data_IF_953626671818
#
_entry.id   IF_953626671818
#
_cell.length_a   1.000
_cell.length_b   1.000
_cell.length_c   1.000
_cell.angle_alpha   90.00
_cell.angle_beta   90.00
_cell.angle_gamma   90.00
#
_symmetry.space_group_name_H-M   'P 1'
#
loop_
_entity.id
_entity.type
_entity.pdbx_description
1 polymer ?
#
# COMPACT_ATOMS: atom_id res chain seq x y z
N UNK A 1 13.49 -13.13 -23.03
CA UNK A 1 13.72 -12.15 -21.66
C UNK A 1 14.97 -13.05 -20.50
N UNK A 2 15.31 -14.23 -20.55
CA UNK A 2 16.18 -14.94 -19.74
C UNK A 2 17.39 -14.91 -20.15
N UNK A 3 17.96 -14.82 -21.56
CA UNK A 3 19.06 -15.09 -22.31
C UNK A 3 19.43 -13.09 -22.05
N UNK A 4 18.47 -12.08 -22.37
CA UNK A 4 19.04 -10.56 -22.03
C UNK A 4 19.20 -10.21 -20.47
N UNK A 5 18.24 -11.06 -19.81
CA UNK A 5 18.99 -11.10 -18.59
C UNK A 5 20.68 -11.43 -18.14
N UNK A 6 20.99 -12.98 -18.54
CA UNK A 6 22.14 -13.36 -18.36
C UNK A 6 22.94 -12.59 -18.89
N UNK A 7 22.72 -12.45 -19.81
CA UNK A 7 24.17 -11.35 -21.04
C UNK A 7 24.53 -9.97 -20.52
N UNK A 8 23.09 -9.21 -20.50
CA UNK A 8 23.19 -8.07 -20.23
C UNK A 8 23.05 -7.47 -18.70
N UNK A 9 22.35 -8.00 -17.48
CA UNK A 9 21.91 -7.48 -16.73
C UNK A 9 22.79 -8.01 -15.53
N UNK A 10 22.56 -9.37 -15.61
CA UNK A 10 23.31 -10.15 -14.35
C UNK A 10 24.57 -9.71 -13.64
N UNK A 11 25.38 -9.48 -14.84
CA UNK A 11 26.82 -9.10 -14.36
C UNK A 11 26.38 -7.68 -13.28
N UNK A 12 25.70 -6.62 -13.13
CA UNK A 12 25.46 -6.27 -12.44
C UNK A 12 24.57 -6.04 -10.95
N UNK A 13 24.40 -7.15 -10.83
CA UNK A 13 23.49 -7.91 -10.05
C UNK A 13 23.86 -8.42 -8.86
N UNK A 14 24.44 -7.93 -7.66
CA UNK A 14 25.47 -8.60 -6.23
C UNK A 14 24.49 -9.55 -5.66
N UNK A 15 23.18 -9.16 -5.95
CA UNK A 15 21.43 -9.65 -5.13
C UNK A 15 20.42 -9.88 -5.26
N UNK A 16 19.90 -10.79 -5.71
CA UNK A 16 18.29 -10.11 -6.16
C UNK A 16 17.35 -10.99 -5.07
N UNK A 17 16.25 -10.56 -4.14
CA UNK A 17 15.13 -11.34 -3.85
C UNK A 17 13.98 -11.06 -4.06
N UNK A 18 13.04 -12.45 -4.32
CA UNK A 18 11.69 -12.56 -4.78
C UNK A 18 11.02 -12.30 -3.89
N UNK A 19 9.57 -11.90 -3.71
CA UNK A 19 8.62 -11.61 -2.78
C UNK A 19 7.29 -12.28 -3.82
N UNK A 20 6.63 -13.07 -3.33
CA UNK A 20 5.18 -13.46 -3.55
C UNK A 20 3.85 -12.47 -3.26
N UNK A 21 3.58 -11.60 -3.33
CA UNK A 21 2.36 -10.71 -2.59
C UNK A 21 1.43 -10.82 -2.93
N UNK A 22 0.03 -11.42 -2.51
CA UNK A 22 -1.03 -11.64 -2.90
C UNK A 22 -2.01 -10.16 -2.55
N UNK A 23 -2.70 -9.58 -3.59
CA UNK A 23 -3.47 -8.46 -3.15
C UNK A 23 -4.46 -8.40 -2.58
N UNK A 24 -4.98 -7.66 -1.13
CA UNK A 24 -5.93 -7.82 -0.47
C UNK A 24 -6.87 -6.40 -1.04
N UNK A 25 -8.08 -7.35 -1.99
CA UNK A 25 -9.15 -6.19 -2.35
C UNK A 25 -9.81 -5.35 -1.17
N UNK A 26 -10.04 -5.91 0.58
CA UNK A 26 -10.87 -5.69 1.38
C UNK A 26 -9.70 -4.18 1.69
N UNK A 27 -8.78 -4.68 2.01
CA UNK A 27 -7.88 -3.48 2.74
C UNK A 27 -7.34 -2.13 1.69
N UNK A 28 -7.77 -2.45 0.44
CA UNK A 28 -7.61 -1.40 -0.81
C UNK A 28 -8.55 -0.76 -1.07
N UNK A 29 -7.92 0.71 -1.98
CA UNK A 29 -8.91 1.31 -2.47
C UNK A 29 -8.34 1.85 -3.43
N UNK A 30 -8.35 2.03 -4.82
CA UNK A 30 -7.86 2.41 -5.65
C UNK A 30 -9.21 3.24 -6.96
N UNK A 31 -8.95 4.89 -6.58
CA UNK A 31 -10.24 5.25 -7.32
C UNK A 31 -10.00 5.89 -8.31
N UNK A 32 -8.76 6.17 -8.66
CA UNK A 32 -7.97 6.66 -9.65
C UNK A 32 -6.97 5.95 -10.67
N UNK A 33 -6.67 6.43 -11.39
CA UNK A 33 -5.43 5.96 -12.43
C UNK A 33 -4.28 6.23 -12.59
N UNK A 34 -3.32 4.81 -11.96
CA UNK A 34 -1.78 4.45 -10.91
C UNK A 34 -1.02 5.87 -11.47
N UNK A 35 -1.84 6.64 -12.88
CA UNK A 35 -0.99 6.92 -13.74
C UNK A 35 -1.40 8.94 -13.15
N UNK A 36 -2.37 8.96 -12.28
CA UNK A 36 -2.60 10.18 -12.13
C UNK A 36 -2.17 10.33 -10.77
N UNK A 37 -2.02 9.19 -9.86
CA UNK A 37 -0.71 9.39 -8.62
C UNK A 37 0.28 8.78 -9.04
N UNK A 38 1.65 9.30 -9.58
CA UNK A 38 2.41 8.23 -10.51
C UNK A 38 3.40 8.06 -9.06
N UNK A 39 3.46 8.89 -8.08
CA UNK A 39 4.46 9.19 -7.08
C UNK A 39 3.91 8.01 -5.62
N UNK A 40 4.72 6.84 -5.04
CA UNK A 40 4.41 5.97 -4.24
C UNK A 40 4.85 6.01 -3.12
N UNK A 41 4.38 6.02 -2.18
CA UNK A 41 5.07 5.78 -0.65
C UNK A 41 4.32 3.97 -0.67
N UNK A 42 6.27 3.61 -0.15
CA UNK A 42 5.83 1.96 0.18
C UNK A 42 6.03 1.83 1.71
N UNK A 43 4.81 1.27 2.35
CA UNK A 43 5.42 1.09 3.35
C UNK A 43 5.35 -0.21 3.89
N UNK A 44 6.21 -1.39 4.23
CA UNK A 44 6.26 -2.26 4.39
C UNK A 44 5.92 -2.70 5.96
N UNK A 45 5.40 -3.57 6.81
CA UNK A 45 5.47 -3.75 7.83
C UNK A 45 5.38 -5.32 8.11
N UNK A 46 6.18 -5.41 9.14
CA UNK A 46 5.91 -6.90 10.00
C UNK A 46 5.44 -6.90 11.16
N UNK A 47 4.20 -8.01 10.98
CA UNK A 47 3.66 -8.04 12.76
C UNK A 47 4.08 -9.03 12.90
N UNK A 48 2.83 -8.98 14.57
CA UNK A 48 3.16 -10.30 14.95
C UNK A 48 2.04 -11.55 14.81
N UNK A 49 2.36 -12.76 14.48
CA UNK A 49 1.63 -13.65 14.39
C UNK A 49 0.46 -13.48 15.36
N UNK A 50 0.45 -13.48 16.59
CA UNK A 50 -0.76 -13.17 17.68
C UNK A 50 -1.60 -12.27 17.69
N UNK A 51 -1.33 -11.69 16.79
CA UNK A 51 -1.93 -9.94 16.34
C UNK A 51 -2.42 -9.34 14.99
N UNK A 52 -2.42 -10.72 14.56
CA UNK A 52 -2.67 -10.55 13.00
C UNK A 52 -3.87 -10.01 12.63
N UNK A 53 -4.92 -10.37 13.91
CA UNK A 53 -6.33 -9.68 13.44
C UNK A 53 -6.58 -7.91 13.59
N UNK A 54 -5.67 -7.78 14.67
CA UNK A 54 -5.99 -6.05 14.81
C UNK A 54 -5.23 -5.67 13.41
N UNK A 55 -4.37 -6.54 13.17
CA UNK A 55 -3.34 -5.26 12.27
C UNK A 55 -4.61 -5.53 10.82
N UNK A 56 -5.31 -6.41 10.89
CA UNK A 56 -5.72 -6.42 9.24
C UNK A 56 -7.23 -5.97 9.59
N UNK A 57 -7.83 -6.18 11.01
CA UNK A 57 -8.77 -5.37 11.27
C UNK A 57 -8.93 -3.85 10.76
N UNK A 58 -7.79 -3.19 11.42
CA UNK A 58 -7.44 -1.93 11.23
C UNK A 58 -7.14 -1.62 9.71
N UNK A 59 -6.69 -2.20 8.73
CA UNK A 59 -6.33 -2.29 7.93
C UNK A 59 -7.65 -1.91 6.60
N UNK A 60 -8.47 -3.01 6.67
CA UNK A 60 -9.74 -3.29 6.10
C UNK A 60 -10.93 -2.11 6.85
N UNK A 61 -10.76 -1.63 7.80
CA UNK A 61 -11.70 -0.37 8.40
C UNK A 61 -11.09 0.53 8.04
N UNK A 62 -10.01 1.14 7.85
CA UNK A 62 -9.42 2.18 6.88
C UNK A 62 -9.85 2.19 5.18
N UNK A 63 -9.60 1.44 5.31
CA UNK A 63 -10.24 1.02 3.12
C UNK A 63 -11.56 1.41 3.07
N UNK A 64 -12.22 0.86 3.89
CA UNK A 64 -13.92 0.84 4.65
C UNK A 64 -14.07 2.27 4.67
N UNK A 65 -13.60 3.25 5.70
CA UNK A 65 -13.96 4.67 5.69
C UNK A 65 -13.63 5.48 4.97
N UNK A 66 -12.15 5.10 4.17
CA UNK A 66 -11.88 5.98 2.42
C UNK A 66 -13.07 5.77 1.41
N UNK A 67 -13.52 4.29 1.23
CA UNK A 67 -14.09 4.18 0.31
C UNK A 67 -15.86 4.93 0.68
N UNK A 68 -16.28 5.20 1.66
CA UNK A 68 -17.64 5.41 2.53
C UNK A 68 -17.31 7.56 2.83
N UNK A 69 -16.33 7.53 3.03
CA UNK A 69 -16.02 9.05 3.06
C UNK A 69 -15.85 9.75 1.46
N UNK A 70 -15.75 8.74 0.46
CA UNK A 70 -15.10 9.57 -0.98
C UNK A 70 -14.15 9.97 -0.62
N UNK A 71 -13.07 9.88 -0.03
CA UNK A 71 -11.50 10.55 0.01
C UNK A 71 -11.17 10.32 -1.40
N UNK A 72 -10.14 11.13 -1.93
CA UNK A 72 -9.37 11.22 -3.29
C UNK A 72 -8.08 10.48 -2.77
N UNK A 73 -7.98 9.61 -1.96
CA UNK A 73 -6.98 9.09 -1.30
C UNK A 73 -6.77 7.62 -2.06
N UNK A 74 -5.02 7.27 -2.80
CA UNK A 74 -5.27 6.07 -3.00
C UNK A 74 -4.00 4.98 -2.22
N UNK A 75 -4.50 3.84 -2.11
CA UNK A 75 -4.64 2.83 -1.21
C UNK A 75 -4.36 1.35 -2.00
N UNK A 76 -3.33 1.24 -1.60
CA UNK A 76 -3.36 -0.82 -1.76
C UNK A 76 -2.55 -1.52 -0.88
N UNK A 77 -3.10 -2.54 -0.33
CA UNK A 77 -2.09 -3.56 0.01
C UNK A 77 -2.15 -4.73 -0.22
N UNK A 78 -1.05 -5.20 0.13
CA UNK A 78 -0.73 -6.12 0.08
C UNK A 78 -0.04 -7.56 1.02
N UNK A 79 -0.79 -8.68 0.73
CA UNK A 79 0.08 -9.66 2.02
C UNK A 79 0.90 -10.57 1.29
N UNK A 80 2.11 -10.50 1.97
CA UNK A 80 3.20 -11.71 1.41
C UNK A 80 2.61 -13.14 1.44
N UNK A 81 2.99 -13.80 0.47
CA UNK A 81 2.57 -15.20 0.17
C UNK A 81 3.85 -15.91 0.24
N UNK A 82 5.00 -15.88 0.25
CA UNK A 82 6.44 -16.24 0.38
C UNK A 82 7.77 -15.42 0.32
N UNK A 83 8.53 -15.96 0.63
CA UNK A 83 9.76 -14.91 0.38
C UNK A 83 10.04 -13.84 1.09
N UNK A 84 9.24 -13.50 2.30
CA UNK A 84 9.48 -12.49 3.15
C UNK A 84 9.72 -13.15 4.18
N UNK A 85 10.37 -11.99 5.80
CA UNK A 85 10.73 -12.54 6.99
C UNK A 85 9.84 -12.11 7.70
N UNK A 86 8.99 -13.40 8.00
CA UNK A 86 7.85 -13.42 9.30
C UNK A 86 6.56 -12.86 8.16
N UNK A 87 5.60 -12.58 8.76
CA UNK A 87 4.08 -11.86 8.65
C UNK A 87 4.31 -10.42 8.23
N UNK A 88 4.69 -10.38 7.03
CA UNK A 88 4.74 -9.21 5.77
C UNK A 88 3.67 -8.77 5.25
N UNK A 89 2.69 -7.52 5.27
CA UNK A 89 2.26 -6.75 4.27
C UNK A 89 2.88 -5.55 3.71
N UNK A 90 2.57 -5.10 2.96
CA UNK A 90 2.74 -3.85 2.02
C UNK A 90 1.87 -3.08 1.51
N UNK A 91 2.07 -1.83 2.48
CA UNK A 91 0.70 -0.68 1.76
C UNK A 91 0.96 -0.13 1.06
N UNK A 92 0.89 1.02 0.03
CA UNK A 92 1.43 1.94 -1.10
C UNK A 92 0.12 2.85 -1.43
N UNK A 93 0.74 4.06 -0.78
CA UNK A 93 -0.48 4.70 -1.06
C UNK A 93 0.03 5.78 -2.50
N UNK A 94 -0.75 6.30 -3.25
CA UNK A 94 -0.62 6.69 -4.68
C UNK A 94 -0.93 8.66 -4.13
N UNK A 95 0.53 9.63 -4.83
CA UNK A 95 0.35 10.69 -4.84
C UNK A 95 0.58 11.80 -6.02
N UNK A 96 0.10 12.41 -6.06
CA UNK A 96 0.51 13.28 -7.41
C UNK A 96 1.05 13.98 -8.07
N UNK A 97 1.86 14.61 -6.15
CA UNK A 97 3.27 15.07 -6.42
C UNK A 97 3.42 15.10 -5.28
N UNK A 98 5.03 16.04 -4.80
CA UNK A 98 5.75 15.94 -3.44
C UNK A 98 5.10 16.16 -2.38
N UNK A 99 4.17 17.37 -2.99
CA UNK A 99 3.64 18.58 -1.68
C UNK A 99 2.18 17.47 -1.04
N UNK A 100 1.66 17.25 -1.75
CA UNK A 100 0.26 15.75 -1.32
C UNK A 100 1.03 14.74 -0.47
N UNK A 101 2.61 14.27 -1.10
CA UNK A 101 3.23 13.34 -0.35
C UNK A 101 3.72 13.45 1.16
N UNK A 102 4.07 14.95 0.97
CA UNK A 102 4.40 15.25 2.72
C UNK A 102 3.20 15.38 3.69
N UNK A 103 1.94 15.62 2.92
CA UNK A 103 0.87 16.40 3.95
C UNK A 103 0.17 15.10 4.80
N UNK A 104 0.72 14.90 5.66
CA UNK A 104 0.24 13.91 6.69
C UNK A 104 -1.46 14.15 6.96
N UNK A 105 -1.55 15.61 7.23
CA UNK A 105 -2.63 16.37 7.69
C UNK A 105 -3.48 16.61 6.62
N UNK A 106 -4.18 15.93 5.50
CA UNK A 106 -4.48 16.70 4.31
C UNK A 106 -6.29 16.46 4.99
N UNK A 107 -6.92 17.41 4.17
CA UNK A 107 -8.12 17.64 4.28
C UNK A 107 -8.74 16.19 3.87
N UNK A 108 -8.19 15.57 3.16
CA UNK A 108 -8.68 14.04 2.47
C UNK A 108 -9.00 12.82 3.96
N UNK A 109 -7.58 12.79 4.29
CA UNK A 109 -7.60 12.25 5.87
C UNK A 109 -8.57 12.33 7.05
N UNK A 110 -8.92 13.80 7.31
CA UNK A 110 -9.92 14.10 7.90
C UNK A 110 -10.98 13.79 7.48
N UNK A 111 -11.82 13.58 6.21
CA UNK A 111 -12.70 12.88 5.57
C UNK A 111 -12.89 11.53 6.46
N UNK A 112 -11.80 10.54 6.46
CA UNK A 112 -11.27 9.34 6.11
C UNK A 112 -11.91 9.27 8.13
N UNK A 113 -10.75 10.24 8.68
CA UNK A 113 -10.92 9.90 10.04
C UNK A 113 -12.38 10.01 11.04
N UNK A 114 -13.09 11.15 10.27
CA UNK A 114 -14.62 11.40 10.55
C UNK A 114 -15.24 10.34 10.51
N UNK A 115 -15.10 9.58 9.67
CA UNK A 115 -16.18 8.58 8.77
C UNK A 115 -15.44 7.31 9.87
N UNK A 116 -15.13 6.71 9.47
CA UNK A 116 -14.11 5.85 10.37
C UNK A 116 -14.79 6.51 11.67
N UNK A 117 -14.51 7.10 12.89
CA UNK A 117 -15.50 7.24 13.84
C UNK A 117 -17.23 7.06 13.60
N UNK A 118 -17.82 7.32 13.18
CA UNK A 118 -18.64 7.58 12.65
C UNK A 118 -19.42 5.97 11.83
N UNK A 119 -18.82 5.04 11.56
CA UNK A 119 -18.98 3.69 11.28
C UNK A 119 -18.62 3.26 12.53
N UNK A 120 -17.30 3.37 13.22
CA UNK A 120 -16.88 2.24 14.31
C UNK A 120 -17.24 2.94 15.83
N UNK A 121 -17.79 4.17 15.82
CA UNK A 121 -17.90 4.57 17.13
C UNK A 121 -17.09 5.30 17.29
N UNK A 122 -17.45 6.49 18.31
CA UNK A 122 -16.29 7.81 18.60
C UNK A 122 -14.83 7.12 19.36
N UNK A 123 -13.93 8.02 18.82
CA UNK A 123 -12.42 7.58 18.98
C UNK A 123 -12.07 6.38 19.13
N UNK A 124 -12.63 5.37 18.19
CA UNK A 124 -12.58 4.00 17.16
C UNK A 124 -11.01 4.53 16.62
N UNK A 125 -10.96 5.14 15.67
CA UNK A 125 -9.67 5.32 15.62
C UNK A 125 -8.64 5.70 16.02
N UNK A 126 -8.57 6.03 16.77
CA UNK A 126 -7.03 6.10 17.91
C UNK A 126 -7.17 4.58 18.52
N UNK A 127 -8.01 4.46 18.90
CA UNK A 127 -7.71 2.59 19.51
C UNK A 127 -7.49 2.17 18.63
N UNK A 128 -7.73 2.00 17.26
CA UNK A 128 -7.69 0.75 16.61
C UNK A 128 -5.98 1.20 16.10
N UNK A 129 -5.77 2.62 16.00
CA UNK A 129 -4.28 2.33 16.04
C UNK A 129 -3.48 2.57 16.76
N UNK A 130 -3.89 2.72 17.82
CA UNK A 130 -2.94 2.16 19.31
C UNK A 130 -3.03 0.11 18.82
N UNK A 131 -3.89 -0.52 18.57
CA UNK A 131 -3.81 -1.64 18.91
C UNK A 131 -3.15 -2.16 17.62
N UNK A 132 -3.35 -1.67 16.21
CA UNK A 132 -2.49 -1.73 14.92
C UNK A 132 -1.31 -1.57 15.56
N UNK A 133 -0.37 -0.42 16.16
CA UNK A 133 0.44 -0.38 16.10
C UNK A 133 1.27 -1.19 17.42
N UNK A 134 0.17 -1.98 18.22
CA UNK A 134 0.97 -2.84 19.20
C UNK A 134 1.43 -4.36 18.21
N UNK A 135 0.48 -4.66 17.59
CA UNK A 135 0.43 -5.47 16.37
C UNK A 135 1.70 -5.34 15.87
N UNK A 136 2.30 -4.36 15.55
CA UNK A 136 3.98 -4.69 14.76
C UNK A 136 4.67 -4.97 15.84
N UNK A 137 6.34 -5.37 14.99
CA UNK A 137 7.37 -6.23 15.40
C UNK A 137 8.14 -5.09 15.61
N UNK A 138 8.81 -5.27 17.05
CA UNK A 138 9.99 -4.05 16.76
C UNK A 138 10.57 -3.66 15.75
N UNK A 139 10.85 -2.71 15.29
CA UNK A 139 11.20 -2.23 14.20
C UNK A 139 10.57 -2.88 13.00
N UNK A 140 9.59 -3.11 12.69
CA UNK A 140 8.28 -3.93 11.82
C UNK A 140 7.91 -2.90 10.59
N UNK A 141 8.94 -1.46 10.94
CA UNK A 141 8.21 -0.73 9.60
C UNK A 141 9.18 0.07 8.62
N UNK A 142 9.28 -0.49 7.45
CA UNK A 142 10.31 0.39 6.56
C UNK A 142 9.01 1.26 5.43
N UNK A 143 9.82 2.33 5.38
CA UNK A 143 9.21 3.29 3.86
C UNK A 143 10.34 3.89 3.47
N UNK A 144 9.99 3.51 1.66
CA UNK A 144 10.53 3.88 0.47
C UNK A 144 9.63 5.11 -0.21
N UNK A 145 10.16 5.62 -1.02
CA UNK A 145 9.29 6.30 -1.84
C UNK A 145 9.93 6.00 -3.37
N UNK A 146 8.62 5.68 -4.41
CA UNK A 146 8.91 4.86 -5.80
C UNK A 146 8.12 6.55 -6.36
N UNK A 147 8.66 6.75 -7.53
CA UNK A 147 8.07 7.31 -9.49
C UNK A 147 8.07 6.23 -10.24
N UNK A 148 6.68 6.18 -10.59
CA UNK A 148 6.60 5.51 -11.94
C UNK A 148 7.26 6.45 -13.12
N UNK A 149 8.34 5.38 -13.50
CA UNK A 149 8.60 5.80 -14.75
C UNK A 149 8.14 4.92 -16.35
N UNK A 150 6.95 5.53 -16.68
CA UNK A 150 6.72 4.71 -17.93
C UNK A 150 7.34 4.49 -19.23
N UNK A 151 8.56 5.35 -19.33
CA UNK A 151 9.71 4.82 -20.37
C UNK A 151 10.29 3.53 -20.10
N UNK A 152 9.98 3.27 -18.79
CA UNK A 152 10.94 1.86 -18.63
C UNK A 152 9.44 0.62 -18.10
N UNK A 153 8.43 0.82 -18.46
CA UNK A 153 7.17 0.18 -18.63
C UNK A 153 6.84 -0.66 -19.93
N UNK A 154 6.35 -1.64 -19.98
CA UNK A 154 6.19 -2.23 -21.55
C UNK A 154 4.81 -2.17 -21.85
N UNK A 155 4.35 -1.47 -23.33
CA UNK A 155 2.94 -0.75 -23.37
C UNK A 155 2.22 -2.00 -23.08
N UNK A 156 2.46 -3.36 -23.31
CA UNK A 156 1.01 -4.49 -22.71
C UNK A 156 1.08 -4.35 -21.65
N UNK A 157 1.81 -3.70 -20.20
CA UNK A 157 1.85 -3.63 -18.92
C UNK A 157 1.09 -2.52 -18.60
N UNK A 158 1.32 -1.44 -19.51
CA UNK A 158 0.11 -0.11 -19.71
C UNK A 158 -0.75 -0.08 -19.63
N UNK A 159 -1.41 -0.86 -20.75
CA UNK A 159 -2.81 -1.44 -21.36
C UNK A 159 -3.34 -1.82 -19.97
N UNK A 160 -2.75 -2.78 -19.44
CA UNK A 160 -3.46 -3.45 -18.59
C UNK A 160 -3.88 -2.97 -17.26
N UNK A 161 -2.90 -1.48 -17.12
CA UNK A 161 -3.19 -0.91 -15.94
C UNK A 161 -4.23 0.11 -15.61
N UNK A 162 -4.63 0.27 -17.53
CA UNK A 162 -5.81 1.30 -17.64
C UNK A 162 -7.22 0.57 -17.30
N UNK A 163 -6.93 -0.93 -17.39
CA UNK A 163 -8.19 -2.00 -17.39
C UNK A 163 -8.50 -2.21 -16.24
N UNK A 164 -7.39 -1.97 -15.17
CA UNK A 164 -8.21 -2.34 -13.25
C UNK A 164 -8.52 -1.16 -12.68
N UNK A 165 -8.73 0.30 -13.36
CA UNK A 165 -9.76 1.07 -12.99
C UNK A 165 -10.65 1.17 -13.19
N UNK A 166 -11.45 0.68 -14.07
CA UNK A 166 -12.49 0.48 -15.12
C UNK A 166 -13.86 -0.80 -14.30
N UNK A 167 -13.26 -1.39 -13.41
CA UNK A 167 -14.38 -2.30 -12.40
C UNK A 167 -14.11 -2.11 -11.21
#
# INVERSE_FOLDING_TARGET
AGKLWKDEVSQYVSNSQARWMWYSKEASHVSVSPFDKPLRRVMEYTYKADMSDEFWRFRNNVAKAIKSSRADIFLEVWNCGSGCDGNMAMVVFGHSNYAEMGSDDSDEWMKVYKEYNKIYGEDSYEKDLENFSKSLEMYGRRTYDMEFAPEMSSPENMSKLDKLTTD
#
